data_IF_578099263303
#
_entry.id   IF_578099263303
#
_cell.length_a   1.000
_cell.length_b   1.000
_cell.length_c   1.000
_cell.angle_alpha   90.00
_cell.angle_beta   90.00
_cell.angle_gamma   90.00
#
_symmetry.space_group_name_H-M   'P 1'
#
loop_
_entity.id
_entity.type
_entity.pdbx_description
1 polymer ?
#
# COMPACT_ATOMS: atom_id res chain seq x y z
N UNK A 1 10.20 2.96 5.40
CA UNK A 1 11.34 4.34 6.06
C UNK A 1 12.32 3.15 6.05
N UNK A 2 12.68 2.62 6.63
CA UNK A 2 13.96 1.58 6.49
C UNK A 2 15.23 2.17 5.70
N UNK A 3 14.33 1.82 4.42
CA UNK A 3 14.96 1.81 3.02
C UNK A 3 15.73 3.63 2.67
N UNK A 4 14.68 4.68 2.96
CA UNK A 4 15.63 6.08 3.31
C UNK A 4 16.70 6.16 3.95
N UNK A 5 17.11 5.96 5.20
CA UNK A 5 18.51 6.01 5.69
C UNK A 5 19.62 5.27 5.37
N UNK A 6 19.21 4.94 4.17
CA UNK A 6 20.52 4.08 3.79
C UNK A 6 21.31 5.05 2.54
N UNK A 7 20.66 5.69 2.30
CA UNK A 7 21.03 6.28 0.89
C UNK A 7 22.05 7.55 1.27
N UNK A 8 22.20 8.09 2.53
CA UNK A 8 22.88 9.25 3.17
C UNK A 8 24.32 8.39 3.99
N UNK A 9 25.72 8.78 3.52
CA UNK A 9 26.30 8.13 4.06
C UNK A 9 26.66 8.19 6.03
N UNK A 10 26.17 7.13 6.16
CA UNK A 10 25.98 6.75 7.74
C UNK A 10 24.52 6.09 8.46
N UNK A 11 25.44 4.78 8.65
CA UNK A 11 24.09 3.78 8.97
C UNK A 11 23.20 4.65 10.34
N UNK A 12 22.01 5.27 10.06
CA UNK A 12 21.47 5.82 11.03
C UNK A 12 20.46 4.83 12.05
N UNK A 13 21.07 4.30 13.00
CA UNK A 13 20.66 3.56 13.57
C UNK A 13 19.16 3.75 14.09
N UNK A 14 18.03 3.71 13.69
CA UNK A 14 16.59 4.12 14.17
C UNK A 14 15.84 2.89 15.10
N UNK A 15 16.38 2.91 16.04
CA UNK A 15 15.66 1.72 17.36
C UNK A 15 15.83 2.69 18.52
N UNK A 16 14.38 2.08 19.19
CA UNK A 16 13.53 1.34 18.98
C UNK A 16 12.44 1.53 17.88
N UNK A 17 11.76 1.38 16.76
CA UNK A 17 11.09 1.47 15.49
C UNK A 17 10.11 1.12 16.06
N UNK A 18 8.64 2.04 16.07
CA UNK A 18 7.40 1.39 16.34
C UNK A 18 6.39 1.56 15.12
N UNK A 19 5.94 0.71 14.57
CA UNK A 19 4.44 1.12 13.31
C UNK A 19 2.93 1.07 13.57
N UNK A 20 2.65 2.24 13.40
CA UNK A 20 1.51 2.38 13.93
C UNK A 20 0.39 1.79 13.11
N UNK A 21 0.32 1.53 12.08
CA UNK A 21 -0.14 0.50 11.48
C UNK A 21 -0.19 -0.70 11.76
N UNK A 22 1.26 -1.56 11.91
CA UNK A 22 1.48 -2.75 12.00
C UNK A 22 0.34 -3.09 13.63
N UNK A 23 0.55 -1.81 14.38
CA UNK A 23 -0.11 -1.84 15.90
C UNK A 23 -1.28 -1.42 15.72
N UNK A 24 -2.24 -0.90 14.60
CA UNK A 24 -3.47 -1.25 14.70
C UNK A 24 -3.79 -2.51 14.36
N UNK A 25 -3.34 -3.03 13.36
CA UNK A 25 -3.32 -4.37 12.86
C UNK A 25 -3.34 -5.29 14.02
N UNK A 26 -2.41 -5.70 14.62
CA UNK A 26 -2.76 -6.15 15.88
C UNK A 26 -3.93 -6.16 16.77
N UNK A 27 -4.14 -5.04 16.90
CA UNK A 27 -5.32 -4.35 17.58
C UNK A 27 -6.31 -4.68 17.34
N UNK A 28 -6.76 -4.85 15.95
CA UNK A 28 -7.88 -5.24 15.12
C UNK A 28 -7.72 -5.29 13.85
N UNK A 29 -7.55 -6.56 13.03
CA UNK A 29 -7.22 -6.78 11.75
C UNK A 29 -8.80 -6.61 10.91
N UNK A 30 -9.68 -6.51 11.11
CA UNK A 30 -10.77 -6.16 11.46
C UNK A 30 -11.69 -4.99 10.34
N UNK A 31 -10.56 -3.60 11.47
CA UNK A 31 -10.79 -2.74 10.96
C UNK A 31 -10.48 -2.26 9.36
N UNK A 32 -11.24 -1.04 9.16
CA UNK A 32 -11.47 -0.94 7.63
C UNK A 32 -10.10 -0.66 6.87
N UNK A 33 -9.25 0.50 7.66
CA UNK A 33 -8.33 0.90 7.21
C UNK A 33 -7.04 1.43 7.92
N UNK A 34 -6.03 0.89 7.95
CA UNK A 34 -4.63 1.06 9.39
C UNK A 34 -3.80 2.13 8.72
N UNK A 35 -4.25 3.02 7.80
CA UNK A 35 -4.18 4.74 7.17
C UNK A 35 -3.98 5.70 8.66
N UNK A 36 -3.22 6.36 8.52
CA UNK A 36 -2.77 7.40 9.26
C UNK A 36 -3.76 8.48 9.45
N UNK A 37 -4.86 9.08 8.32
CA UNK A 37 -6.09 9.58 8.43
C UNK A 37 -7.17 9.17 8.59
N UNK A 38 -7.08 7.51 8.29
CA UNK A 38 -8.21 7.18 9.45
C UNK A 38 -8.28 6.67 10.40
N UNK A 39 -7.18 6.48 10.79
CA UNK A 39 -6.42 6.38 12.78
C UNK A 39 -6.81 7.56 13.41
N UNK A 40 -6.38 8.87 12.77
CA UNK A 40 -6.73 10.34 13.05
C UNK A 40 -8.19 10.33 13.38
N UNK A 41 -8.92 10.33 12.70
CA UNK A 41 -10.81 10.41 12.34
C UNK A 41 -11.23 9.12 13.44
N UNK A 42 -10.27 7.96 13.59
CA UNK A 42 -11.18 7.08 14.37
C UNK A 42 -10.75 7.29 16.05
N UNK A 43 -9.59 7.71 16.28
CA UNK A 43 -9.13 8.11 18.02
C UNK A 43 -9.67 9.50 18.05
N UNK A 44 -9.43 10.04 17.40
CA UNK A 44 -9.41 11.92 17.55
C UNK A 44 -10.41 12.49 17.20
N UNK A 45 -10.98 11.93 16.11
CA UNK A 45 -12.94 13.14 15.26
C UNK A 45 -11.62 13.89 14.39
N UNK A 46 -10.59 13.78 14.24
CA UNK A 46 -9.60 14.54 13.13
C UNK A 46 -9.48 14.16 11.92
N UNK A 47 -9.54 15.41 10.88
CA UNK A 47 -9.31 15.37 9.78
C UNK A 47 -7.99 15.71 9.15
N UNK A 48 -7.12 14.57 8.42
CA UNK A 48 -5.59 15.47 8.26
C UNK A 48 -5.90 15.86 6.89
N UNK A 49 -5.12 16.59 6.93
CA UNK A 49 -4.28 17.18 4.83
C UNK A 49 -4.53 16.32 4.30
N UNK A 50 -4.79 16.43 3.30
CA UNK A 50 -4.67 14.82 2.17
C UNK A 50 -3.18 15.03 1.46
N UNK A 51 -2.76 13.92 0.86
CA UNK A 51 -1.42 14.27 0.34
C UNK A 51 -1.62 14.95 -1.36
N UNK A 52 -3.14 15.05 -1.94
CA UNK A 52 -3.76 15.54 -2.97
C UNK A 52 -3.36 17.03 -2.68
N UNK A 53 -3.90 17.45 -1.71
CA UNK A 53 -4.27 19.02 -1.05
C UNK A 53 -2.60 19.59 -1.48
N UNK A 54 -1.81 18.94 -1.13
CA UNK A 54 -0.30 19.49 -0.94
C UNK A 54 0.40 19.51 -2.65
N UNK A 55 0.14 18.04 -3.00
CA UNK A 55 1.00 17.79 -4.35
C UNK A 55 -0.10 17.93 -5.43
N UNK A 56 -1.40 18.16 -5.44
CA UNK A 56 -2.21 18.00 -6.29
C UNK A 56 -2.17 16.50 -6.75
N UNK A 57 -3.88 16.86 -7.75
CA UNK A 57 -4.23 14.90 -8.80
C UNK A 57 -3.67 15.24 -10.04
N UNK A 58 -3.60 14.02 -10.38
CA UNK A 58 -3.93 13.25 -11.70
C UNK A 58 -2.55 14.09 -12.36
N UNK A 59 -3.03 14.75 -13.60
CA UNK A 59 -1.80 14.99 -14.55
C UNK A 59 -0.99 16.43 -13.91
N UNK A 60 -1.48 17.16 -13.42
CA UNK A 60 -0.72 18.15 -12.56
C UNK A 60 -0.15 17.62 -11.38
N UNK A 61 -0.28 16.53 -10.91
CA UNK A 61 0.56 16.11 -9.46
C UNK A 61 2.03 15.72 -10.08
N UNK A 62 2.20 16.42 -8.65
CA UNK A 62 4.11 16.67 -8.93
C UNK A 62 4.21 15.93 -7.42
N UNK A 63 5.56 15.51 -7.56
CA UNK A 63 6.15 14.69 -6.33
C UNK A 63 6.56 15.85 -5.41
N UNK A 64 6.33 15.31 -3.66
CA UNK A 64 6.70 16.03 -2.84
C UNK A 64 7.93 16.77 -2.59
N UNK A 65 9.01 16.06 -3.29
CA UNK A 65 10.46 16.85 -3.38
C UNK A 65 10.64 18.10 -4.13
N UNK A 66 9.41 18.64 -5.08
CA UNK A 66 9.52 19.45 -5.69
C UNK A 66 8.46 20.45 -5.29
N UNK A 67 7.82 20.32 -4.16
CA UNK A 67 7.26 21.63 -3.43
C UNK A 67 8.21 22.63 -2.45
N UNK A 68 7.58 23.54 -1.89
CA UNK A 68 8.99 24.29 -1.48
C UNK A 68 8.04 23.94 -0.14
N UNK A 69 9.47 23.38 0.88
CA UNK A 69 8.88 23.32 2.49
C UNK A 69 7.99 24.34 3.11
N UNK A 70 7.58 25.49 3.26
CA UNK A 70 7.02 26.21 3.63
C UNK A 70 5.46 25.81 3.27
N UNK A 71 5.37 25.61 2.12
CA UNK A 71 3.87 24.76 1.94
C UNK A 71 3.54 23.40 2.18
N UNK A 72 4.48 22.40 2.58
CA UNK A 72 4.37 21.45 3.18
C UNK A 72 4.61 21.36 4.61
N UNK A 73 4.69 22.39 5.19
CA UNK A 73 5.17 22.60 6.96
C UNK A 73 3.84 21.82 7.26
N UNK A 74 3.19 22.11 7.40
CA UNK A 74 1.59 21.84 8.20
C UNK A 74 1.20 20.37 7.94
N UNK A 75 1.18 19.91 6.58
CA UNK A 75 1.11 18.25 6.34
C UNK A 75 2.63 17.72 6.91
N UNK A 76 3.75 17.92 6.98
CA UNK A 76 4.52 17.24 7.81
C UNK A 76 4.52 17.51 9.13
N UNK A 77 3.86 18.56 9.64
CA UNK A 77 4.34 18.91 10.78
C UNK A 77 2.69 17.85 12.00
N UNK A 78 1.72 18.10 11.02
CA UNK A 78 0.49 16.84 10.92
C UNK A 78 0.44 15.57 11.04
N UNK A 79 1.65 15.01 10.56
CA UNK A 79 1.91 13.64 9.88
C UNK A 79 2.35 13.08 11.53
N UNK A 80 3.46 14.13 11.74
CA UNK A 80 4.50 13.86 12.60
C UNK A 80 3.85 13.53 14.50
N UNK A 81 2.85 14.48 14.71
CA UNK A 81 1.99 14.77 15.42
C UNK A 81 1.00 13.68 15.35
N UNK A 82 0.38 13.36 15.00
CA UNK A 82 -0.85 12.25 14.55
C UNK A 82 -0.26 10.66 15.05
N UNK A 83 0.75 10.51 13.89
CA UNK A 83 1.65 9.44 14.11
C UNK A 83 1.90 9.36 15.81
N UNK A 84 2.63 10.29 16.73
CA UNK A 84 2.91 10.04 18.15
C UNK A 84 1.57 9.76 19.01
N UNK A 85 0.50 10.74 18.47
CA UNK A 85 -0.56 10.60 19.40
C UNK A 85 -1.27 9.43 19.00
N UNK A 86 -1.32 8.78 18.22
CA UNK A 86 -1.66 7.18 17.60
C UNK A 86 -1.01 5.99 18.15
N UNK A 87 0.20 6.52 18.31
CA UNK A 87 1.14 5.68 19.13
C UNK A 87 1.00 5.00 20.34
N UNK A 88 0.70 6.28 20.93
CA UNK A 88 0.34 6.48 22.55
C UNK A 88 -1.16 6.15 22.91
N UNK A 89 -2.15 5.86 22.00
CA UNK A 89 -3.20 5.42 22.32
C UNK A 89 -3.72 3.68 21.90
N UNK A 90 -2.74 3.32 20.91
CA UNK A 90 -2.29 2.18 20.18
C UNK A 90 -2.03 1.35 21.38
N UNK A 91 -0.68 2.04 22.02
CA UNK A 91 0.08 1.36 22.92
C UNK A 91 -0.96 0.76 24.12
N UNK A 92 -1.72 1.79 24.64
CA UNK A 92 -2.55 1.92 25.90
C UNK A 92 -3.64 0.86 25.50
N UNK A 93 -4.04 0.47 24.37
CA UNK A 93 -5.07 -0.36 23.81
C UNK A 93 -4.69 -1.92 23.50
N UNK A 94 -3.34 -1.69 22.91
CA UNK A 94 -2.64 -3.29 23.43
C UNK A 94 -2.44 -4.17 24.17
N UNK A 95 -1.98 -3.31 25.45
CA UNK A 95 -2.03 -3.54 26.82
C UNK A 95 -3.07 -4.06 27.65
N UNK A 96 -4.02 -3.38 27.39
CA UNK A 96 -5.53 -3.69 27.57
C UNK A 96 -6.10 -4.84 26.95
N UNK A 97 -6.09 -5.03 25.82
CA UNK A 97 -6.31 -6.69 25.01
C UNK A 97 -4.95 -7.76 24.86
N UNK A 98 -4.38 -7.19 25.97
CA UNK A 98 -2.62 -8.24 26.22
C UNK A 98 -1.93 -9.00 24.78
N UNK A 99 -2.25 -7.77 23.51
CA UNK A 99 -1.90 -8.17 22.55
C UNK A 99 -0.26 -7.67 22.53
N UNK A 100 0.13 -6.92 23.68
CA UNK A 100 1.23 -6.67 23.69
C UNK A 100 2.53 -7.18 23.08
N UNK A 101 2.40 -8.70 23.45
CA UNK A 101 3.32 -9.69 23.47
C UNK A 101 3.36 -10.39 21.65
N UNK A 102 2.21 -9.78 21.34
CA UNK A 102 1.92 -10.25 19.73
C UNK A 102 2.87 -8.95 19.54
N UNK A 103 2.69 -8.22 19.61
CA UNK A 103 3.27 -6.95 18.57
C UNK A 103 5.21 -7.07 19.21
N UNK A 104 5.50 -6.40 20.10
CA UNK A 104 6.77 -6.57 20.84
C UNK A 104 7.34 -8.07 20.57
N UNK A 105 7.34 -9.07 20.20
CA UNK A 105 8.02 -9.87 19.72
C UNK A 105 7.90 -11.25 18.09
N UNK A 106 6.82 -10.42 17.69
CA UNK A 106 6.52 -11.49 16.20
C UNK A 106 6.46 -10.06 15.06
N UNK A 107 5.70 -8.91 15.60
CA UNK A 107 5.48 -8.16 14.43
C UNK A 107 6.58 -7.11 14.39
N UNK A 108 7.18 -6.28 15.16
CA UNK A 108 8.04 -5.42 15.62
C UNK A 108 9.23 -5.36 15.34
N UNK A 109 9.59 -6.78 15.32
CA UNK A 109 10.77 -7.27 15.10
C UNK A 109 10.85 -8.14 13.27
N UNK A 110 9.87 -8.51 13.05
CA UNK A 110 9.68 -8.38 11.66
C UNK A 110 9.76 -7.51 10.38
N UNK A 111 9.60 -6.26 10.82
CA UNK A 111 9.92 -4.97 10.38
C UNK A 111 10.97 -4.89 9.58
N UNK A 112 12.45 -5.66 10.70
CA UNK A 112 13.77 -5.52 10.06
C UNK A 112 14.22 -6.55 9.14
N UNK A 113 13.35 -7.65 9.83
CA UNK A 113 13.43 -9.20 8.86
C UNK A 113 13.12 -8.92 7.47
N UNK A 114 11.57 -8.07 7.20
CA UNK A 114 11.32 -7.82 5.82
C UNK A 114 12.18 -6.82 5.38
N UNK A 115 12.83 -5.60 6.16
CA UNK A 115 13.69 -4.67 4.86
C UNK A 115 15.16 -5.53 4.63
N UNK A 116 15.81 -6.13 5.70
CA UNK A 116 16.34 -6.94 5.23
C UNK A 116 16.35 -7.25 3.64
N UNK A 117 15.16 -8.86 3.89
CA UNK A 117 14.80 -9.52 2.76
C UNK A 117 14.65 -7.98 1.37
N UNK A 118 13.83 -7.18 1.22
CA UNK A 118 13.75 -6.58 0.52
C UNK A 118 14.77 -5.58 0.21
N UNK A 119 16.18 -5.71 0.72
CA UNK A 119 17.21 -4.85 0.41
C UNK A 119 18.12 -6.07 -0.02
N UNK A 120 18.11 -7.19 -0.11
CA UNK A 120 19.23 -8.25 -0.60
C UNK A 120 18.26 -8.73 -2.10
N UNK A 121 16.72 -8.66 -1.87
CA UNK A 121 16.26 -8.83 -3.02
C UNK A 121 15.76 -10.17 -3.39
N UNK A 122 15.21 -10.31 -4.96
CA UNK A 122 14.83 -12.02 -5.32
C UNK A 122 16.26 -11.46 -6.86
N UNK A 123 16.41 -13.16 -7.27
CA UNK A 123 16.78 -12.83 -8.62
C UNK A 123 15.84 -13.43 -9.02
N UNK A 124 15.38 -13.03 -10.16
CA UNK A 124 14.53 -13.44 -11.15
C UNK A 124 15.35 -13.93 -12.53
N UNK A 125 14.63 -14.75 -12.82
CA UNK A 125 15.06 -15.73 -14.21
C UNK A 125 14.35 -15.02 -15.50
N UNK A 126 14.58 -13.85 -15.99
CA UNK A 126 14.23 -13.11 -17.28
C UNK A 126 14.27 -14.08 -18.12
N UNK A 127 14.70 -15.02 -18.51
CA UNK A 127 14.24 -15.88 -19.94
C UNK A 127 13.25 -17.03 -19.33
N UNK A 128 12.71 -17.14 -18.33
CA UNK A 128 12.07 -17.89 -17.89
C UNK A 128 10.53 -17.52 -17.86
N UNK A 129 10.95 -16.15 -17.56
CA UNK A 129 9.52 -15.04 -17.32
C UNK A 129 9.10 -14.58 -18.60
N UNK A 130 9.91 -14.22 -19.78
CA UNK A 130 9.92 -13.99 -20.98
C UNK A 130 9.20 -15.10 -21.76
N UNK A 131 10.13 -16.28 -21.65
CA UNK A 131 9.06 -17.61 -22.19
C UNK A 131 7.63 -17.68 -21.66
N UNK A 132 7.40 -17.56 -20.54
CA UNK A 132 5.99 -17.40 -19.64
C UNK A 132 4.99 -16.54 -20.48
N UNK A 133 5.45 -15.19 -21.05
CA UNK A 133 4.70 -13.83 -20.99
C UNK A 133 4.00 -14.44 -22.62
N UNK A 134 5.51 -14.80 -23.60
CA UNK A 134 5.27 -15.63 -24.84
C UNK A 134 3.51 -16.74 -24.66
N UNK A 135 4.01 -17.72 -24.00
CA UNK A 135 3.32 -18.61 -24.04
C UNK A 135 1.87 -17.79 -23.31
N UNK A 136 1.74 -17.27 -22.49
CA UNK A 136 0.69 -16.41 -22.39
C UNK A 136 -0.45 -15.77 -23.11
N UNK A 137 0.54 -15.11 -23.99
CA UNK A 137 -0.19 -13.94 -24.99
C UNK A 137 -0.53 -15.01 -26.16
N UNK A 138 -0.01 -15.93 -26.49
CA UNK A 138 -0.52 -17.06 -27.20
C UNK A 138 -1.59 -17.62 -27.30
N UNK A 139 -1.98 -18.08 -25.54
CA UNK A 139 -2.89 -18.71 -25.17
C UNK A 139 -4.27 -17.63 -24.81
N UNK A 140 -3.91 -16.17 -24.55
CA UNK A 140 -4.46 -15.40 -24.51
C UNK A 140 -5.77 -15.05 -25.86
N UNK A 141 -4.58 -14.68 -26.67
CA UNK A 141 -5.29 -14.63 -28.29
C UNK A 141 -6.06 -15.77 -28.86
N UNK A 142 -5.86 -17.03 -28.91
CA UNK A 142 -6.47 -18.39 -28.94
C UNK A 142 -7.33 -18.05 -28.24
N UNK A 143 -7.91 -18.04 -26.75
CA UNK A 143 -9.26 -17.48 -26.03
C UNK A 143 -10.07 -16.25 -26.58
N UNK A 144 -9.31 -15.60 -27.03
CA UNK A 144 -10.14 -13.96 -27.22
C UNK A 144 -10.89 -14.75 -28.66
N UNK A 145 -10.33 -15.53 -29.34
CA UNK A 145 -10.87 -15.46 -30.55
C UNK A 145 -12.09 -16.39 -30.41
N UNK A 146 -11.60 -17.39 -29.56
CA UNK A 146 -12.68 -18.47 -29.61
C UNK A 146 -14.27 -17.78 -28.69
N UNK A 147 -13.57 -16.81 -27.98
CA UNK A 147 -15.27 -16.33 -27.14
C UNK A 147 -15.67 -15.58 -28.27
N UNK A 148 -15.04 -14.59 -29.42
CA UNK A 148 -15.66 -13.65 -29.81
C UNK A 148 -16.51 -14.96 -31.38
N UNK A 149 -15.65 -15.96 -31.64
CA UNK A 149 -16.26 -16.84 -32.45
C UNK A 149 -17.72 -17.34 -32.05
N UNK A 150 -17.34 -17.77 -30.62
CA UNK A 150 -19.00 -18.05 -29.44
C UNK A 150 -20.03 -17.21 -29.37
N UNK A 151 -19.57 -15.61 -29.21
CA UNK A 151 -20.34 -14.52 -29.36
C UNK A 151 -20.90 -14.55 -30.39
N UNK A 152 -20.55 -14.15 -31.93
CA UNK A 152 -20.60 -14.21 -32.79
C UNK A 152 -20.04 -12.70 -33.21
N UNK A 153 -19.84 -11.82 -32.21
CA UNK A 153 -18.87 -10.68 -32.83
C UNK A 153 -17.59 -10.34 -31.97
N UNK A 154 -17.11 -9.19 -32.27
CA UNK A 154 -15.72 -8.71 -31.43
C UNK A 154 -16.13 -7.65 -30.66
N UNK A 155 -15.86 -7.95 -29.51
CA UNK A 155 -16.29 -6.87 -28.08
C UNK A 155 -14.51 -7.55 -26.89
N UNK A 156 -14.70 -5.72 -25.83
CA UNK A 156 -13.66 -5.94 -25.48
C UNK A 156 -13.81 -6.50 -24.10
N UNK A 157 -13.23 -7.94 -23.92
CA UNK A 157 -13.56 -9.03 -23.21
C UNK A 157 -13.12 -8.20 -21.55
N UNK A 158 -12.48 -7.84 -21.14
CA UNK A 158 -11.60 -6.92 -20.47
C UNK A 158 -12.47 -5.46 -19.94
N UNK A 159 -14.04 -5.73 -20.58
CA UNK A 159 -14.81 -4.63 -20.30
C UNK A 159 -16.13 -5.39 -19.67
N UNK A 160 -16.12 -5.33 -17.98
CA UNK A 160 -17.10 -5.67 -17.13
C UNK A 160 -18.63 -5.51 -18.09
N UNK A 161 -18.77 -4.50 -18.61
CA UNK A 161 -20.33 -3.40 -19.26
C UNK A 161 -20.59 -4.18 -20.61
N UNK A 162 -19.45 -4.58 -21.15
CA UNK A 162 -19.41 -4.99 -22.51
C UNK A 162 -20.06 -6.68 -22.49
N UNK A 163 -18.89 -7.06 -21.32
CA UNK A 163 -18.84 -9.08 -21.14
C UNK A 163 -20.73 -8.85 -20.94
N UNK A 164 -21.22 -8.07 -19.95
CA UNK A 164 -22.46 -8.41 -19.27
C UNK A 164 -23.17 -8.22 -20.49
N UNK A 165 -23.35 -7.06 -21.22
CA UNK A 165 -24.03 -6.87 -22.39
C UNK A 165 -24.68 -8.22 -23.38
N UNK A 166 -23.42 -8.63 -23.57
CA UNK A 166 -23.15 -10.29 -24.56
C UNK A 166 -24.17 -10.95 -23.75
N UNK A 167 -23.66 -11.32 -22.42
CA UNK A 167 -23.88 -12.19 -21.64
C UNK A 167 -25.63 -12.63 -20.89
N UNK A 168 -26.06 -11.36 -20.87
CA UNK A 168 -27.49 -11.29 -20.55
C UNK A 168 -28.61 -10.55 -21.80
N UNK A 169 -27.79 -10.13 -22.63
CA UNK A 169 -28.95 -9.38 -23.58
C UNK A 169 -28.90 -10.60 -25.10
N UNK A 170 -27.46 -11.14 -25.49
CA UNK A 170 -27.87 -11.37 -26.99
C UNK A 170 -27.69 -13.15 -26.32
N UNK A 171 -26.88 -13.32 -25.71
CA UNK A 171 -27.25 -14.56 -25.49
C UNK A 171 -27.73 -15.55 -24.70
#
# INVERSE_FOLDING_TARGET
MLVFSQKRNGSINLYPVHDTMCMSYVNDANRYSHKLDSLAKDFFDHETIKYDDVCGRGAKQVTFDKIHPNDVLNYAAEDADFCLRIFLALKEELFISKLNSVYERIERPLINVIANMEKEGILIDKSTLNALSIEFQDKLTLLQKKIHESCGEEFNIASPKQLGEILFEKL
#
